data_IF_266833769330
#
_entry.id   IF_266833769330
#
_cell.length_a   1.000
_cell.length_b   1.000
_cell.length_c   1.000
_cell.angle_alpha   90.00
_cell.angle_beta   90.00
_cell.angle_gamma   90.00
#
_symmetry.space_group_name_H-M   'P 1'
#
loop_
_entity.id
_entity.type
_entity.pdbx_description
1 polymer ?
#
# COMPACT_ATOMS: atom_id res chain seq x y z
N UNK A 1 -27.21 -68.21 3.34
CA UNK A 1 -27.06 -67.47 4.83
C UNK A 1 -25.94 -66.53 4.85
N UNK A 2 -26.09 -65.52 5.65
CA UNK A 2 -25.21 -64.03 5.64
C UNK A 2 -25.64 -63.08 4.76
N UNK A 3 -26.84 -62.38 4.91
CA UNK A 3 -27.49 -60.69 4.82
C UNK A 3 -26.27 -60.13 4.81
N UNK A 4 -25.80 -58.79 4.32
CA UNK A 4 -25.48 -57.63 4.51
C UNK A 4 -26.29 -56.85 4.87
N UNK A 5 -26.51 -55.74 6.27
CA UNK A 5 -27.66 -55.18 6.30
C UNK A 5 -26.53 -53.80 5.80
N UNK A 6 -27.49 -52.67 5.52
CA UNK A 6 -26.52 -51.43 5.33
C UNK A 6 -26.28 -50.97 6.56
N UNK A 7 -25.76 -50.27 6.77
CA UNK A 7 -25.29 -49.03 8.06
C UNK A 7 -25.56 -47.67 7.75
N UNK A 8 -26.68 -47.00 7.90
CA UNK A 8 -26.90 -45.66 8.27
C UNK A 8 -25.97 -44.76 9.01
N UNK A 9 -25.63 -44.13 8.59
CA UNK A 9 -24.92 -42.80 9.74
C UNK A 9 -25.26 -41.30 9.04
N UNK A 10 -26.27 -41.31 10.11
CA UNK A 10 -26.58 -39.48 10.54
C UNK A 10 -26.22 -39.03 11.01
N UNK A 11 -25.31 -37.86 10.43
CA UNK A 11 -24.61 -37.09 11.39
C UNK A 11 -25.40 -35.76 11.09
N UNK A 12 -26.04 -35.40 11.56
CA UNK A 12 -27.26 -33.85 12.26
C UNK A 12 -25.93 -33.20 12.74
N UNK A 13 -25.52 -32.01 11.24
CA UNK A 13 -24.60 -31.01 12.15
C UNK A 13 -26.11 -29.95 12.80
N UNK A 14 -26.07 -29.67 13.99
CA UNK A 14 -27.03 -28.59 14.48
C UNK A 14 -26.19 -27.34 14.99
N UNK A 15 -26.68 -26.52 13.78
CA UNK A 15 -25.84 -25.00 13.48
C UNK A 15 -27.13 -24.51 14.51
N UNK A 16 -26.61 -23.95 15.57
CA UNK A 16 -27.18 -23.23 16.29
C UNK A 16 -26.94 -21.66 16.23
N UNK A 17 -28.30 -21.10 15.62
CA UNK A 17 -27.85 -19.32 15.25
C UNK A 17 -29.35 -19.52 16.47
N UNK A 18 -27.95 -18.44 17.55
CA UNK A 18 -28.79 -17.54 18.55
C UNK A 18 -29.08 -15.66 17.75
N UNK A 19 -30.04 -15.53 17.34
CA UNK A 19 -30.82 -14.26 17.01
C UNK A 19 -30.65 -13.14 18.32
N UNK A 20 -30.37 -11.95 18.40
CA UNK A 20 -30.58 -11.24 19.52
C UNK A 20 -31.94 -10.74 18.66
N UNK A 21 -32.83 -10.68 19.98
CA UNK A 21 -34.48 -10.25 19.45
C UNK A 21 -34.54 -8.54 19.91
N UNK A 22 -35.16 -7.78 19.36
CA UNK A 22 -35.59 -6.62 18.54
C UNK A 22 -36.41 -6.29 19.13
N UNK A 23 -37.62 -5.67 19.64
CA UNK A 23 -38.73 -5.10 19.88
C UNK A 23 -39.04 -3.94 19.14
N UNK A 24 -40.40 -4.25 18.88
CA UNK A 24 -41.12 -3.57 17.56
C UNK A 24 -41.45 -1.78 17.68
N UNK A 25 -40.97 -1.22 16.30
CA UNK A 25 -41.91 -0.09 16.15
C UNK A 25 -43.01 -0.32 15.56
N UNK A 26 -43.92 0.64 15.85
CA UNK A 26 -45.40 0.67 15.06
C UNK A 26 -45.57 2.31 15.12
N UNK A 27 -45.62 3.01 13.73
CA UNK A 27 -46.84 4.42 13.57
C UNK A 27 -46.99 5.58 14.58
N UNK A 28 -46.79 6.39 14.18
CA UNK A 28 -46.92 7.47 13.60
C UNK A 28 -48.22 7.92 13.89
N UNK A 29 -48.58 9.12 13.92
CA UNK A 29 -49.36 10.53 12.74
C UNK A 29 -49.43 11.89 13.62
N UNK A 30 -48.97 12.78 12.74
CA UNK A 30 -50.03 14.09 12.53
C UNK A 30 -49.43 15.43 13.81
N UNK A 31 -48.88 16.85 13.21
CA UNK A 31 -49.58 17.43 13.77
C UNK A 31 -48.42 19.19 14.49
N UNK A 32 -48.32 19.49 13.68
CA UNK A 32 -47.16 21.28 14.32
C UNK A 32 -48.44 22.07 14.05
N UNK A 33 -48.46 23.61 14.66
CA UNK A 33 -48.36 24.00 15.72
C UNK A 33 -48.70 25.13 15.76
N UNK A 34 -48.85 25.57 17.45
CA UNK A 34 -48.20 27.52 17.66
C UNK A 34 -49.00 27.95 19.40
N UNK A 35 -47.77 28.43 19.46
CA UNK A 35 -47.53 29.84 20.27
C UNK A 35 -49.01 29.62 22.01
N UNK A 36 -47.83 30.96 22.45
CA UNK A 36 -48.62 31.57 23.66
C UNK A 36 -49.32 31.50 25.08
N UNK A 37 -48.31 32.79 26.06
CA UNK A 37 -49.04 32.80 27.14
C UNK A 37 -48.13 32.54 28.20
N UNK A 38 -47.47 32.68 29.04
CA UNK A 38 -47.00 34.02 29.80
C UNK A 38 -47.97 33.97 31.29
N UNK A 39 -47.37 34.36 32.28
CA UNK A 39 -47.42 35.15 33.45
C UNK A 39 -47.00 35.05 34.68
N UNK A 40 -46.22 36.20 35.19
CA UNK A 40 -45.33 36.24 36.37
C UNK A 40 -46.20 35.74 37.60
N UNK A 41 -45.13 35.61 38.72
CA UNK A 41 -45.89 36.08 40.45
C UNK A 41 -44.26 36.27 40.73
N UNK A 42 -43.70 37.06 41.29
CA UNK A 42 -43.85 38.27 42.06
C UNK A 42 -43.06 38.06 43.82
N UNK A 43 -42.21 37.99 44.00
CA UNK A 43 -41.92 39.38 45.19
C UNK A 43 -42.42 39.14 46.36
N UNK A 44 -41.44 38.93 47.86
CA UNK A 44 -41.09 39.69 48.68
C UNK A 44 -39.69 39.04 49.46
N UNK A 45 -38.84 40.41 50.25
CA UNK A 45 -38.01 39.84 51.24
C UNK A 45 -38.75 40.90 52.51
N UNK A 46 -37.69 40.51 53.83
CA UNK A 46 -36.81 41.30 54.57
C UNK A 46 -35.88 41.03 55.17
N UNK A 47 -34.50 41.99 55.26
CA UNK A 47 -34.75 43.56 56.14
C UNK A 47 -34.17 43.29 57.18
N UNK A 48 -33.01 43.84 57.57
CA UNK A 48 -32.27 44.67 58.77
C UNK A 48 -31.46 44.03 59.36
N UNK A 49 -30.22 44.61 60.13
CA UNK A 49 -30.18 45.38 60.08
C UNK A 49 -28.85 45.93 60.69
N UNK A 50 -27.55 46.93 60.46
CA UNK A 50 -26.73 48.18 61.33
C UNK A 50 -26.14 47.05 62.31
N UNK A 51 -24.08 47.02 61.68
CA UNK A 51 -23.12 47.95 62.32
C UNK A 51 -21.63 48.35 62.64
N UNK A 52 -21.42 48.57 62.08
CA UNK A 52 -20.23 49.53 62.34
C UNK A 52 -19.57 48.79 63.34
N UNK A 53 -18.19 48.53 62.88
CA UNK A 53 -16.72 49.30 63.74
C UNK A 53 -15.29 49.63 62.92
N UNK A 54 -15.21 50.46 62.59
CA UNK A 54 -13.81 50.81 61.41
C UNK A 54 -12.51 50.69 63.17
N UNK A 55 -11.42 50.12 62.24
CA UNK A 55 -9.82 50.87 62.57
C UNK A 55 -8.82 49.26 61.38
N UNK A 56 -8.30 49.87 60.86
CA UNK A 56 -7.46 51.13 60.27
C UNK A 56 -5.38 50.59 60.82
N UNK A 57 -5.04 50.28 59.87
CA UNK A 57 -3.14 50.49 59.59
C UNK A 57 -2.74 49.45 58.64
N UNK A 58 -2.69 50.44 57.39
CA UNK A 58 -1.20 49.61 56.88
C UNK A 58 -0.03 50.38 57.51
N UNK A 59 1.54 50.07 57.14
CA UNK A 59 2.06 49.50 55.69
C UNK A 59 3.11 48.16 56.71
N UNK A 60 3.73 47.85 55.47
CA UNK A 60 5.09 47.45 55.28
C UNK A 60 5.99 46.51 54.81
N UNK A 61 6.51 47.38 53.73
CA UNK A 61 7.43 46.34 52.68
C UNK A 61 8.42 46.05 53.22
N UNK A 62 9.44 45.02 53.20
CA UNK A 62 10.61 45.28 52.19
C UNK A 62 10.88 43.71 51.43
N UNK A 63 11.64 44.65 50.39
CA UNK A 63 13.25 44.29 50.08
C UNK A 63 13.58 43.33 49.39
N UNK A 64 13.78 42.99 47.62
CA UNK A 64 14.52 43.36 47.24
C UNK A 64 15.86 42.09 47.48
N UNK A 65 16.09 41.20 46.83
CA UNK A 65 17.33 40.57 47.24
C UNK A 65 17.97 40.11 45.60
N UNK A 66 19.36 41.48 45.73
CA UNK A 66 20.02 41.01 44.80
C UNK A 66 21.35 39.76 44.89
N UNK A 67 21.63 39.42 44.71
CA UNK A 67 23.07 38.33 44.91
C UNK A 67 23.46 38.41 43.51
N UNK A 68 24.86 39.48 44.33
CA UNK A 68 25.66 39.11 42.96
C UNK A 68 27.12 38.70 44.01
N UNK A 69 27.60 37.73 43.70
CA UNK A 69 28.98 37.30 43.17
C UNK A 69 29.76 36.88 44.76
N UNK A 70 30.40 35.83 44.19
CA UNK A 70 31.37 35.71 45.05
C UNK A 70 33.06 34.65 44.38
N UNK A 71 33.71 35.20 43.90
CA UNK A 71 34.93 34.04 42.89
C UNK A 71 36.17 34.13 44.21
N UNK A 72 36.96 33.09 44.14
CA UNK A 72 37.48 32.20 44.61
C UNK A 72 37.60 31.31 43.52
N UNK A 73 38.55 31.16 43.26
CA UNK A 73 40.17 31.43 42.65
C UNK A 73 41.23 30.48 42.49
N UNK A 74 41.71 30.07 41.48
CA UNK A 74 42.79 29.22 41.01
C UNK A 74 43.25 29.51 39.68
N UNK A 75 44.91 29.49 39.93
CA UNK A 75 45.26 30.80 38.45
C UNK A 75 45.87 29.27 37.55
N UNK A 76 46.39 30.02 36.28
CA UNK A 76 47.59 29.74 35.55
C UNK A 76 47.79 28.56 35.03
N UNK A 77 47.57 28.13 33.47
CA UNK A 77 48.17 27.87 32.73
C UNK A 77 48.19 28.71 31.48
N UNK A 78 49.04 29.37 30.87
CA UNK A 78 49.55 30.31 29.12
C UNK A 78 50.23 29.06 28.52
N UNK A 79 49.81 28.99 27.62
CA UNK A 79 50.05 28.13 26.92
C UNK A 79 49.70 28.43 25.26
N UNK A 80 50.16 29.16 24.76
CA UNK A 80 50.54 29.52 23.03
C UNK A 80 49.51 29.21 22.25
N UNK A 81 49.23 30.54 21.15
CA UNK A 81 48.68 30.53 20.29
C UNK A 81 49.74 29.84 18.91
N UNK A 82 49.25 28.90 18.23
CA UNK A 82 49.63 28.61 17.31
C UNK A 82 48.98 28.66 15.92
N UNK A 83 49.09 29.38 15.12
CA UNK A 83 48.34 29.85 13.62
C UNK A 83 48.00 28.22 12.93
N UNK A 84 46.77 27.77 12.50
CA UNK A 84 47.02 26.85 12.21
C UNK A 84 47.06 27.40 10.33
N UNK A 85 47.55 26.43 9.70
CA UNK A 85 48.15 26.43 8.11
C UNK A 85 46.64 25.83 7.61
N UNK A 86 46.13 27.16 6.65
CA UNK A 86 45.16 26.89 6.03
C UNK A 86 45.62 25.16 4.39
N UNK A 87 45.18 24.15 5.10
CA UNK A 87 45.63 22.76 4.02
C UNK A 87 44.11 22.80 3.36
N UNK A 88 44.11 22.92 2.03
CA UNK A 88 43.30 22.70 0.80
C UNK A 88 41.98 21.44 0.66
N UNK A 89 40.81 21.45 0.29
CA UNK A 89 40.24 20.54 0.85
C UNK A 89 40.27 19.42 -0.47
N UNK A 90 41.02 19.38 -1.16
CA UNK A 90 41.17 18.40 -2.55
C UNK A 90 42.13 17.77 -1.98
N UNK A 91 43.49 17.60 -0.80
CA UNK A 91 44.24 16.66 -0.49
C UNK A 91 43.83 15.50 0.73
N UNK A 92 42.53 16.06 1.34
CA UNK A 92 41.94 14.82 2.20
C UNK A 92 41.70 13.46 1.58
N UNK A 93 41.65 13.50 0.54
CA UNK A 93 40.29 12.06 -0.30
C UNK A 93 41.71 10.75 -0.76
N UNK A 94 42.69 11.17 -1.06
CA UNK A 94 43.83 9.82 -1.81
C UNK A 94 44.47 9.81 -0.72
N UNK A 95 44.48 8.54 0.40
CA UNK A 95 45.15 7.48 1.02
C UNK A 95 44.21 6.58 2.03
N UNK A 96 44.16 5.89 1.94
CA UNK A 96 44.13 4.42 2.48
C UNK A 96 43.24 3.52 2.11
N UNK A 97 43.91 2.54 0.98
CA UNK A 97 43.68 1.43 0.95
C UNK A 97 44.44 0.27 1.61
N UNK A 98 42.89 -0.98 1.63
CA UNK A 98 43.19 -2.03 3.10
C UNK A 98 44.39 -3.07 2.46
N UNK A 99 44.46 -4.20 3.59
CA UNK A 99 43.84 -5.68 3.63
C UNK A 99 42.89 -6.14 4.92
N UNK A 100 42.59 -7.19 4.71
CA UNK A 100 41.85 -8.30 3.46
C UNK A 100 40.93 -8.87 4.20
N UNK A 101 40.27 -10.27 3.96
CA UNK A 101 38.69 -10.28 3.62
C UNK A 101 37.92 -11.46 4.45
N UNK A 102 36.13 -10.91 4.48
CA UNK A 102 35.44 -12.28 4.75
C UNK A 102 34.12 -12.35 4.04
N UNK A 103 34.63 -14.14 3.56
CA UNK A 103 33.27 -14.39 2.92
C UNK A 103 32.24 -14.34 2.90
N UNK A 104 31.62 -14.04 1.97
CA UNK A 104 29.89 -14.72 1.65
C UNK A 104 29.67 -14.83 0.55
N UNK A 105 28.98 -16.00 -0.02
CA UNK A 105 28.73 -16.61 -0.72
C UNK A 105 27.88 -15.92 -2.29
N UNK A 106 27.96 -15.47 -3.29
CA UNK A 106 26.49 -15.27 -4.00
C UNK A 106 27.47 -15.64 -5.51
N UNK A 107 27.38 -16.18 -6.88
CA UNK A 107 28.31 -16.43 -7.83
C UNK A 107 27.48 -15.74 -8.96
N UNK A 108 28.12 -15.27 -10.28
CA UNK A 108 27.88 -15.11 -11.11
C UNK A 108 28.27 -14.19 -12.43
N UNK A 109 28.99 -14.82 -13.30
CA UNK A 109 29.06 -14.05 -14.53
C UNK A 109 30.86 -13.79 -14.73
N UNK A 110 31.71 -14.58 -15.24
CA UNK A 110 32.81 -14.20 -15.83
C UNK A 110 32.81 -13.10 -16.71
N UNK A 111 34.03 -11.83 -16.56
CA UNK A 111 34.42 -10.66 -17.63
C UNK A 111 35.75 -11.45 -18.12
N UNK A 112 35.63 -11.17 -19.17
CA UNK A 112 36.90 -12.04 -20.16
C UNK A 112 38.15 -10.67 -19.92
N UNK A 113 39.33 -11.66 -20.09
CA UNK A 113 40.23 -10.71 -19.84
C UNK A 113 40.99 -10.43 -21.73
N UNK A 114 41.52 -9.40 -22.00
CA UNK A 114 41.95 -8.80 -22.97
C UNK A 114 43.56 -9.97 -23.15
N UNK A 115 44.37 -9.71 -23.75
CA UNK A 115 45.93 -9.76 -23.93
C UNK A 115 46.14 -8.97 -25.46
N UNK A 116 47.04 -7.87 -25.74
CA UNK A 116 47.00 -6.87 -26.57
C UNK A 116 48.52 -7.31 -27.68
N UNK A 117 48.18 -7.26 -28.79
CA UNK A 117 49.75 -6.60 -29.36
C UNK A 117 49.33 -5.83 -30.70
N UNK A 118 50.25 -5.21 -31.03
CA UNK A 118 50.50 -4.29 -32.32
C UNK A 118 50.99 -4.52 -33.46
N UNK A 119 50.44 -4.56 -34.53
CA UNK A 119 51.42 -3.81 -35.74
C UNK A 119 50.71 -3.45 -37.08
N UNK A 120 50.90 -2.04 -37.95
CA UNK A 120 50.58 -1.77 -39.04
C UNK A 120 50.58 -2.49 -40.40
N UNK A 121 49.60 -2.28 -41.40
CA UNK A 121 49.80 -2.29 -42.34
C UNK A 121 48.77 -2.38 -43.11
N UNK A 122 48.66 -1.81 -44.46
CA UNK A 122 47.52 -1.41 -45.06
C UNK A 122 46.77 -2.55 -45.85
N UNK A 123 45.74 -2.92 -46.82
CA UNK A 123 44.87 -3.54 -47.48
C UNK A 123 44.28 -4.19 -47.36
N UNK A 124 42.83 -5.04 -47.72
CA UNK A 124 41.60 -5.50 -47.72
C UNK A 124 41.69 -6.94 -48.41
N UNK A 125 41.85 -8.27 -47.16
CA UNK A 125 41.91 -9.61 -47.93
C UNK A 125 40.60 -10.19 -48.08
N UNK A 126 40.35 -11.25 -48.86
CA UNK A 126 39.44 -11.95 -50.11
C UNK A 126 38.57 -12.49 -48.79
N UNK A 127 36.94 -12.87 -49.07
CA UNK A 127 36.54 -14.10 -48.10
C UNK A 127 36.42 -15.55 -48.36
N UNK A 128 36.77 -16.01 -47.44
CA UNK A 128 36.67 -17.31 -47.11
C UNK A 128 35.81 -18.63 -47.53
N UNK A 129 35.68 -19.84 -47.72
CA UNK A 129 35.06 -20.80 -48.75
C UNK A 129 33.97 -21.34 -47.80
N UNK A 130 32.79 -21.52 -49.16
CA UNK A 130 31.41 -22.26 -48.24
C UNK A 130 32.18 -23.52 -47.95
N UNK A 131 31.56 -23.90 -46.41
CA UNK A 131 31.51 -25.37 -45.95
C UNK A 131 29.93 -25.56 -46.42
N UNK A 132 30.32 -26.34 -47.31
CA UNK A 132 28.97 -27.20 -47.82
C UNK A 132 28.59 -28.26 -46.82
N UNK A 133 27.79 -28.08 -45.78
CA UNK A 133 26.77 -29.11 -44.73
C UNK A 133 26.18 -29.69 -45.75
N UNK A 134 26.42 -31.51 -45.78
CA UNK A 134 25.25 -32.38 -46.66
C UNK A 134 23.62 -32.47 -45.66
N UNK A 135 22.99 -32.43 -46.37
CA UNK A 135 21.53 -32.58 -46.50
C UNK A 135 21.29 -34.10 -46.22
N UNK A 136 20.98 -34.90 -44.84
CA UNK A 136 20.53 -36.15 -45.03
C UNK A 136 19.44 -36.53 -45.68
N UNK A 137 19.69 -37.27 -46.80
CA UNK A 137 18.89 -38.06 -47.80
C UNK A 137 17.63 -38.60 -46.95
N UNK A 138 16.23 -38.56 -47.21
CA UNK A 138 14.94 -38.77 -46.46
C UNK A 138 14.41 -40.48 -46.99
N UNK A 139 14.50 -41.36 -46.50
CA UNK A 139 14.40 -42.63 -46.86
C UNK A 139 13.00 -42.47 -47.22
N UNK A 140 12.42 -42.90 -47.85
CA UNK A 140 10.64 -43.47 -47.75
C UNK A 140 10.29 -44.50 -48.01
N UNK A 141 9.73 -44.80 -46.54
CA UNK A 141 9.27 -45.77 -45.41
C UNK A 141 7.87 -45.48 -45.78
N UNK A 142 6.84 -46.03 -46.36
CA UNK A 142 5.27 -46.20 -46.42
C UNK A 142 4.78 -46.74 -45.39
N UNK A 143 4.47 -45.66 -44.13
CA UNK A 143 3.61 -46.42 -43.02
C UNK A 143 2.42 -45.24 -43.03
N UNK A 144 1.48 -45.23 -42.82
CA UNK A 144 0.35 -44.35 -42.58
C UNK A 144 0.65 -43.31 -41.36
N UNK A 145 1.22 -42.26 -41.33
CA UNK A 145 1.92 -41.72 -40.41
C UNK A 145 0.63 -40.38 -40.41
N UNK A 146 0.05 -40.36 -39.17
CA UNK A 146 -1.22 -39.36 -38.73
C UNK A 146 -0.31 -38.31 -38.58
N UNK A 147 -0.09 -37.34 -39.49
CA UNK A 147 0.39 -35.66 -39.38
C UNK A 147 -0.10 -34.69 -38.69
N UNK A 148 0.20 -34.65 -37.46
CA UNK A 148 -0.95 -33.98 -36.20
C UNK A 148 -0.29 -32.75 -36.58
N UNK A 149 -0.72 -31.36 -37.16
CA UNK A 149 -0.87 -30.59 -37.54
C UNK A 149 0.07 -29.57 -36.07
N UNK A 150 1.03 -29.10 -36.71
CA UNK A 150 1.86 -28.12 -35.54
C UNK A 150 0.82 -27.53 -34.41
N UNK A 151 1.26 -27.04 -33.08
CA UNK A 151 -0.41 -26.18 -32.29
C UNK A 151 0.04 -24.92 -33.10
N UNK A 152 -1.29 -24.23 -32.85
CA UNK A 152 -1.75 -23.09 -33.56
C UNK A 152 -1.32 -21.93 -32.12
N UNK A 153 -0.29 -20.62 -32.59
CA UNK A 153 0.02 -20.11 -31.68
C UNK A 153 -0.87 -18.76 -31.31
N UNK A 154 -1.07 -18.80 -30.11
CA UNK A 154 -1.91 -17.64 -29.44
C UNK A 154 -1.42 -16.55 -28.64
N UNK A 155 -1.59 -15.58 -28.76
CA UNK A 155 -1.41 -13.97 -28.32
C UNK A 155 -2.18 -13.95 -27.03
N UNK A 156 -1.87 -13.45 -26.05
CA UNK A 156 -2.71 -13.18 -24.66
C UNK A 156 -2.60 -12.16 -23.96
N UNK A 157 -2.74 -11.52 -23.29
CA UNK A 157 -2.53 -10.14 -22.38
C UNK A 157 -3.84 -10.62 -20.93
N UNK A 158 -2.22 -10.26 -19.89
CA UNK A 158 -2.58 -10.55 -18.67
C UNK A 158 -2.94 -9.05 -18.29
N UNK A 159 -3.88 -8.28 -18.23
CA UNK A 159 -4.21 -6.90 -17.96
C UNK A 159 -4.56 -7.10 -16.62
N UNK A 160 -3.53 -5.66 -15.81
CA UNK A 160 -3.29 -5.71 -14.25
C UNK A 160 -3.55 -4.10 -14.27
N UNK A 161 -4.53 -4.01 -12.72
CA UNK A 161 -4.61 -3.06 -12.19
C UNK A 161 -3.34 -2.92 -11.04
N UNK A 162 -2.75 -2.27 -10.71
CA UNK A 162 -1.54 -2.11 -9.91
C UNK A 162 -2.42 -1.79 -8.72
N UNK A 163 -2.32 -1.95 -7.33
CA UNK A 163 -2.32 -1.54 -5.93
C UNK A 163 -2.59 0.08 -5.88
N UNK A 164 -3.61 0.64 -5.26
CA UNK A 164 -3.49 2.13 -5.16
C UNK A 164 -3.43 2.55 -3.75
N UNK A 165 -3.89 1.65 -2.76
CA UNK A 165 -3.33 1.44 -1.41
C UNK A 165 -2.00 0.44 -1.21
N UNK A 166 -1.69 0.99 0.02
CA UNK A 166 -0.58 0.69 0.76
C UNK A 166 -1.16 -0.38 1.54
N UNK A 167 -0.70 -1.66 1.68
CA UNK A 167 -1.15 -2.98 2.94
C UNK A 167 -1.19 -2.46 4.16
N UNK A 168 -2.42 -3.17 4.79
CA UNK A 168 -2.70 -2.85 6.23
C UNK A 168 -1.53 -3.64 7.05
N UNK A 169 -1.16 -2.80 7.85
CA UNK A 169 -0.20 -3.82 8.78
C UNK A 169 -0.51 -4.80 9.43
N UNK A 170 0.15 -5.68 9.49
CA UNK A 170 -0.06 -6.08 10.88
C UNK A 170 -0.18 -6.06 12.24
N UNK A 171 -0.53 -6.43 12.97
CA UNK A 171 -1.18 -6.32 15.06
C UNK A 171 0.66 -6.24 14.98
N UNK A 172 1.63 -7.09 14.46
CA UNK A 172 3.33 -7.30 14.98
C UNK A 172 3.77 -6.18 14.37
N UNK A 173 3.79 -5.26 12.98
CA UNK A 173 4.06 -4.71 12.12
C UNK A 173 3.52 -2.93 12.95
N UNK A 174 2.58 -3.15 13.52
CA UNK A 174 1.75 -2.36 14.28
C UNK A 174 2.50 -1.92 15.49
N UNK A 175 2.66 -2.62 16.40
CA UNK A 175 3.40 -2.57 17.61
C UNK A 175 4.57 -2.13 17.60
N UNK A 176 5.93 -2.88 16.26
CA UNK A 176 6.78 -3.33 16.07
C UNK A 176 7.30 -1.66 15.92
N UNK A 177 6.76 -1.34 15.07
CA UNK A 177 6.99 0.56 14.67
C UNK A 177 6.53 1.48 15.53
N UNK A 178 5.40 1.24 16.76
CA UNK A 178 5.32 1.83 17.18
C UNK A 178 6.74 1.53 18.50
N UNK A 179 7.03 0.75 19.04
CA UNK A 179 8.06 0.95 19.76
C UNK A 179 9.40 1.11 19.03
N UNK A 180 9.55 1.51 17.67
CA UNK A 180 10.55 1.69 17.12
C UNK A 180 10.64 3.05 17.02
N UNK A 181 9.39 4.07 17.35
CA UNK A 181 8.78 5.33 17.22
C UNK A 181 9.53 6.17 18.84
N UNK A 182 9.06 4.88 19.67
CA UNK A 182 9.72 5.60 21.29
C UNK A 182 11.04 5.34 21.13
N UNK A 183 11.73 4.29 20.71
CA UNK A 183 13.34 3.92 20.75
C UNK A 183 13.57 5.40 19.85
N UNK A 184 13.33 6.02 18.72
CA UNK A 184 13.62 7.15 18.29
C UNK A 184 13.48 8.75 18.91
N UNK A 185 12.30 8.72 19.66
CA UNK A 185 12.05 9.63 20.74
C UNK A 185 13.38 9.99 21.63
N UNK A 186 14.31 8.30 22.10
CA UNK A 186 15.20 8.52 23.09
C UNK A 186 16.60 9.04 22.70
N UNK A 187 16.93 8.88 21.44
CA UNK A 187 18.12 8.89 20.47
C UNK A 187 17.76 10.26 19.66
N UNK A 188 16.65 10.61 18.93
CA UNK A 188 16.38 11.95 18.45
C UNK A 188 17.29 13.02 19.27
N UNK A 189 17.35 14.16 18.31
CA UNK A 189 17.36 15.62 19.10
C UNK A 189 16.29 16.14 19.57
N UNK A 190 15.99 16.93 20.86
CA UNK A 190 14.73 17.90 20.86
C UNK A 190 14.36 18.34 19.71
N UNK A 191 12.50 18.46 20.02
CA UNK A 191 12.06 19.16 18.79
C UNK A 191 12.61 20.63 18.88
N UNK A 192 13.00 21.80 18.11
CA UNK A 192 13.19 23.09 18.59
C UNK A 192 12.42 24.07 17.63
N UNK A 193 11.55 24.43 18.60
CA UNK A 193 9.93 25.04 18.26
C UNK A 193 10.29 26.57 18.09
N UNK A 194 11.46 27.27 18.00
CA UNK A 194 11.41 28.83 17.34
C UNK A 194 11.99 28.41 15.66
N UNK A 195 12.58 27.32 15.40
CA UNK A 195 13.07 26.90 13.64
C UNK A 195 11.54 27.10 13.29
N UNK A 196 10.54 26.53 13.70
CA UNK A 196 9.02 26.50 13.11
C UNK A 196 8.24 27.49 13.43
N UNK A 197 8.37 27.84 14.42
CA UNK A 197 7.49 28.72 15.11
C UNK A 197 8.13 30.21 15.69
N UNK A 198 7.24 31.70 14.83
CA UNK A 198 8.10 32.85 15.35
C UNK A 198 7.13 32.88 16.66
N UNK A 199 7.92 33.72 17.84
CA UNK A 199 7.31 34.29 19.19
C UNK A 199 6.22 35.20 18.54
N UNK A 200 4.75 34.96 19.57
CA UNK A 200 4.11 35.95 19.72
C UNK A 200 3.01 35.70 18.33
N UNK A 201 3.27 34.51 17.74
CA UNK A 201 2.08 33.70 16.96
C UNK A 201 1.07 33.29 17.43
N UNK A 202 -0.48 33.12 16.73
CA UNK A 202 -1.02 32.24 17.28
C UNK A 202 -1.09 30.63 16.98
N UNK A 203 0.04 30.43 15.80
CA UNK A 203 -0.01 29.08 15.86
C UNK A 203 1.28 28.93 16.72
N UNK A 204 1.55 29.32 17.37
CA UNK A 204 2.84 29.25 18.58
C UNK A 204 1.46 28.97 19.95
N UNK A 205 0.77 29.38 20.35
CA UNK A 205 0.00 29.99 21.36
C UNK A 205 -0.71 28.32 21.18
N UNK A 206 -1.25 28.16 20.00
CA UNK A 206 -2.26 26.71 19.68
C UNK A 206 -1.34 25.92 19.79
N UNK A 207 -0.16 25.78 19.64
CA UNK A 207 1.39 24.36 19.38
C UNK A 207 1.02 24.24 21.27
N UNK A 208 1.60 25.42 22.19
CA UNK A 208 2.16 25.12 23.48
C UNK A 208 0.63 24.74 24.01
N UNK A 209 -0.73 25.01 24.22
CA UNK A 209 -2.00 24.28 24.83
C UNK A 209 -1.71 23.33 24.03
N UNK A 210 -1.37 22.55 22.77
CA UNK A 210 -1.43 21.21 22.56
C UNK A 210 -0.50 20.56 23.18
N UNK A 211 0.91 21.15 23.51
CA UNK A 211 2.12 20.62 23.87
C UNK A 211 1.62 19.88 25.68
N UNK A 212 1.22 21.03 25.69
CA UNK A 212 0.59 21.22 27.36
C UNK A 212 -0.36 20.24 27.96
N UNK A 213 -1.51 19.75 26.77
CA UNK A 213 -2.32 18.85 26.97
C UNK A 213 -1.74 17.31 27.10
N UNK A 214 -0.43 17.40 25.95
CA UNK A 214 0.02 16.12 25.79
C UNK A 214 1.05 15.86 26.87
N UNK A 215 0.97 16.44 27.84
CA UNK A 215 1.93 16.91 28.57
C UNK A 215 3.32 16.82 28.79
N UNK A 216 3.75 17.47 27.36
CA UNK A 216 5.29 17.85 27.01
C UNK A 216 5.62 16.90 26.24
N UNK A 217 4.96 16.00 25.65
CA UNK A 217 5.47 15.27 24.03
C UNK A 217 5.09 16.09 22.96
N UNK A 218 5.74 15.81 22.22
CA UNK A 218 5.76 16.38 20.84
C UNK A 218 5.56 15.80 19.84
N UNK A 219 5.81 14.54 19.64
CA UNK A 219 4.63 13.46 18.64
C UNK A 219 3.53 13.72 19.46
N UNK A 220 2.69 13.01 18.33
CA UNK A 220 1.45 12.95 18.45
C UNK A 220 0.90 11.53 18.60
N UNK A 221 1.36 11.03 18.37
CA UNK A 221 0.25 9.56 17.93
C UNK A 221 1.52 8.61 19.53
N UNK A 222 2.50 8.94 19.89
CA UNK A 222 3.22 7.95 21.23
C UNK A 222 2.43 8.60 22.62
N UNK A 223 1.29 8.64 22.48
CA UNK A 223 1.00 8.84 23.68
C UNK A 223 1.79 9.86 24.91
N UNK A 224 1.52 9.98 26.14
CA UNK A 224 2.24 10.61 27.40
C UNK A 224 3.91 9.68 27.02
N UNK A 225 4.38 10.21 26.35
CA UNK A 225 6.25 9.89 26.91
C UNK A 225 7.39 10.79 26.23
N UNK A 226 8.35 10.62 27.54
CA UNK A 226 9.53 11.48 27.12
C UNK A 226 10.55 10.68 27.40
N UNK A 227 11.16 10.69 26.83
CA UNK A 227 12.43 9.73 26.25
C UNK A 227 14.12 10.78 27.29
N UNK A 228 13.59 11.49 27.84
CA UNK A 228 14.78 12.32 28.76
C UNK A 228 14.18 12.08 29.67
N UNK A 229 12.93 11.62 30.56
CA UNK A 229 12.58 11.85 31.49
C UNK A 229 13.04 10.82 32.68
N UNK A 230 13.41 10.87 33.97
CA UNK A 230 13.53 9.80 34.67
C UNK A 230 12.55 8.26 34.68
N UNK A 231 11.78 8.22 33.80
CA UNK A 231 10.68 7.42 33.62
C UNK A 231 10.81 7.09 31.93
N UNK A 232 11.71 7.43 31.40
CA UNK A 232 12.16 7.13 30.21
C UNK A 232 12.65 5.45 29.96
N UNK A 233 12.77 5.04 31.00
CA UNK A 233 12.55 3.38 30.95
C UNK A 233 11.58 2.68 30.90
N UNK A 234 9.94 3.28 30.94
CA UNK A 234 8.96 2.62 30.88
C UNK A 234 8.19 3.21 29.15
N UNK A 235 9.06 2.61 28.50
CA UNK A 235 8.94 2.83 26.93
C UNK A 235 7.83 1.50 26.10
N UNK A 236 7.75 0.77 26.87
CA UNK A 236 7.05 -0.82 26.32
C UNK A 236 5.51 -0.36 26.57
N UNK A 237 4.71 -0.87 25.66
CA UNK A 237 2.95 -0.88 26.03
C UNK A 237 2.82 -2.31 26.23
N UNK A 238 1.74 -2.47 27.29
CA UNK A 238 1.33 -3.54 27.88
C UNK A 238 0.60 -4.27 26.79
N UNK A 239 0.63 -5.44 26.62
CA UNK A 239 -0.25 -6.51 25.74
C UNK A 239 -1.43 -6.06 26.11
N UNK A 240 -2.20 -5.80 24.76
CA UNK A 240 -3.65 -5.40 25.08
C UNK A 240 -3.89 -4.42 24.64
N UNK A 241 -2.90 -2.87 24.85
CA UNK A 241 -3.11 -1.85 24.43
C UNK A 241 -3.27 -0.86 23.19
N UNK A 242 -4.38 -0.23 22.90
CA UNK A 242 -4.77 0.37 21.46
C UNK A 242 -4.05 1.14 21.05
N UNK A 243 -2.70 2.13 22.03
CA UNK A 243 -2.26 3.30 21.32
C UNK A 243 -1.58 3.15 20.03
N UNK A 244 -0.42 1.53 20.49
CA UNK A 244 -0.07 1.04 18.70
C UNK A 244 -0.74 0.87 17.40
N UNK A 245 -2.47 0.76 17.64
CA UNK A 245 -3.13 0.57 16.57
C UNK A 245 -2.94 1.88 15.19
N UNK A 246 -2.97 1.19 14.26
CA UNK A 246 -3.19 2.77 13.14
C UNK A 246 -4.22 3.51 13.46
N UNK A 247 -5.48 3.13 13.63
CA UNK A 247 -6.40 3.80 14.05
C UNK A 247 -6.51 5.39 14.71
N UNK A 248 -5.83 4.28 16.07
CA UNK A 248 -5.75 5.45 17.21
C UNK A 248 -4.88 6.66 16.59
N UNK A 249 -3.88 5.91 15.80
CA UNK A 249 -2.58 7.31 15.77
C UNK A 249 -3.62 8.67 15.10
N UNK A 250 -4.55 7.67 13.75
CA UNK A 250 -5.22 8.61 12.96
C UNK A 250 -6.02 10.10 13.51
N UNK A 251 -6.87 9.18 14.51
CA UNK A 251 -7.77 9.58 15.47
C UNK A 251 -6.95 10.76 16.60
N UNK A 252 -5.81 10.64 16.76
CA UNK A 252 -4.95 11.46 18.02
C UNK A 252 -4.36 12.42 16.91
N UNK A 253 -4.03 12.32 15.65
CA UNK A 253 -3.56 13.09 14.56
C UNK A 253 -4.52 14.30 13.97
N UNK A 254 -5.55 13.64 13.67
CA UNK A 254 -7.11 14.49 13.53
C UNK A 254 -7.23 15.69 14.54
N UNK A 255 -7.35 14.75 16.07
CA UNK A 255 -7.82 16.01 17.36
C UNK A 255 -6.84 17.05 17.36
N UNK A 256 -5.58 16.63 17.11
CA UNK A 256 -4.27 17.60 17.08
C UNK A 256 -4.89 19.08 15.17
N UNK A 257 -4.91 18.45 14.43
CA UNK A 257 -5.42 19.30 13.48
C UNK A 257 -6.20 20.13 13.89
N UNK A 258 -6.86 19.86 14.73
CA UNK A 258 -8.21 21.00 15.23
C UNK A 258 -7.34 22.22 15.36
N UNK A 259 -7.57 23.25 15.01
CA UNK A 259 -7.43 24.72 15.64
C UNK A 259 -7.89 25.35 16.56
N UNK A 260 -7.24 25.27 17.73
CA UNK A 260 -8.16 26.35 19.01
C UNK A 260 -7.85 27.43 18.94
N UNK A 261 -7.04 28.04 18.26
CA UNK A 261 -6.45 29.43 18.81
C UNK A 261 -7.02 30.16 17.52
N UNK A 262 -7.81 31.55 16.99
CA UNK A 262 -8.05 32.11 15.89
C UNK A 262 -7.37 33.25 15.68
N UNK A 263 -7.11 33.83 14.26
CA UNK A 263 -6.49 34.61 13.98
C UNK A 263 -6.25 36.01 14.43
N UNK A 264 -7.00 36.41 15.58
CA UNK A 264 -6.51 36.92 16.84
C UNK A 264 -6.47 36.68 18.22
N UNK A 265 -5.43 35.51 17.96
CA UNK A 265 -5.23 34.91 19.18
C UNK A 265 -5.62 34.63 20.32
N UNK A 266 -7.27 34.59 19.99
CA UNK A 266 -8.36 34.00 21.16
C UNK A 266 -8.53 32.90 21.44
N UNK A 267 -8.60 32.19 22.43
CA UNK A 267 -9.32 30.86 22.44
C UNK A 267 -10.47 30.54 22.15
N UNK A 268 -10.54 29.58 21.14
CA UNK A 268 -11.95 28.91 20.38
C UNK A 268 -12.67 28.75 20.73
N UNK A 269 -14.09 28.42 21.40
CA UNK A 269 -14.44 27.15 22.34
C UNK A 269 -15.08 26.31 21.83
N UNK A 270 -14.53 24.74 22.32
CA UNK A 270 -14.90 23.76 21.78
C UNK A 270 -16.23 23.21 21.05
N UNK A 271 -17.43 24.72 20.71
CA UNK A 271 -18.71 24.20 19.80
C UNK A 271 -18.34 24.92 18.61
N UNK A 272 -17.43 25.87 18.98
CA UNK A 272 -16.92 26.56 17.35
C UNK A 272 -16.02 25.82 16.89
N UNK A 273 -15.04 25.28 17.09
CA UNK A 273 -14.31 24.22 16.75
C UNK A 273 -14.48 23.56 14.86
N UNK A 274 -14.18 24.23 13.91
CA UNK A 274 -14.07 23.57 12.80
C UNK A 274 -13.59 21.56 12.62
N UNK A 275 -14.56 20.73 12.73
CA UNK A 275 -14.15 19.89 12.86
C UNK A 275 -12.92 19.09 11.45
N UNK A 276 -11.87 18.38 11.45
CA UNK A 276 -11.19 18.29 10.37
C UNK A 276 -11.73 17.33 9.48
N UNK A 277 -11.02 17.30 8.43
CA UNK A 277 -11.69 16.33 6.96
C UNK A 277 -11.43 15.08 7.61
N UNK A 278 -12.31 14.31 7.35
CA UNK A 278 -11.70 12.72 7.94
C UNK A 278 -11.59 12.23 6.63
N UNK A 279 -10.41 11.17 7.07
CA UNK A 279 -9.90 10.29 5.90
C UNK A 279 -11.09 9.50 5.20
N UNK A 280 -10.85 9.47 3.64
CA UNK A 280 -11.89 8.56 2.77
C UNK A 280 -11.38 7.03 3.64
N UNK A 281 -12.71 6.49 3.84
CA UNK A 281 -12.42 4.77 3.95
C UNK A 281 -11.76 3.92 3.16
N UNK A 282 -11.00 3.20 2.97
CA UNK A 282 -9.84 2.20 2.60
C UNK A 282 -11.10 1.10 1.85
N UNK A 283 -12.64 1.11 2.56
CA UNK A 283 -13.38 -0.16 1.68
C UNK A 283 -13.93 1.16 1.00
N UNK A 284 -14.43 0.73 -0.60
CA UNK A 284 -14.71 1.45 -1.70
C UNK A 284 -16.74 0.67 -1.37
N UNK A 285 -17.38 1.33 -1.74
CA UNK A 285 -18.90 0.81 -2.09
C UNK A 285 -18.93 -0.49 -3.06
N UNK A 286 -17.69 -0.74 -3.79
CA UNK A 286 -17.78 -1.31 -4.83
C UNK A 286 -17.45 -3.14 -4.36
N UNK A 287 -16.31 -2.88 -2.78
CA UNK A 287 -15.59 -3.65 -1.94
C UNK A 287 -17.23 -4.60 -1.26
N UNK A 288 -17.95 -3.38 -0.79
CA UNK A 288 -19.23 -3.35 0.18
C UNK A 288 -20.69 -4.04 -0.24
N UNK A 289 -20.39 -4.01 -1.87
CA UNK A 289 -21.39 -4.77 -2.87
C UNK A 289 -20.74 -5.65 -3.68
N UNK A 290 -19.47 -6.25 -3.52
CA UNK A 290 -19.07 -7.11 -3.92
C UNK A 290 -19.02 -7.15 -5.60
N UNK A 291 -19.06 -5.59 -6.12
CA UNK A 291 -19.25 -5.73 -7.31
C UNK A 291 -17.95 -6.07 -8.57
N UNK A 292 -17.78 -7.25 -8.90
CA UNK A 292 -16.68 -7.59 -9.60
C UNK A 292 -16.10 -6.93 -10.80
N UNK A 293 -17.10 -5.90 -11.54
CA UNK A 293 -17.04 -5.36 -12.82
C UNK A 293 -16.12 -4.02 -12.55
N UNK A 294 -16.03 -3.91 -11.34
CA UNK A 294 -15.79 -2.71 -10.80
C UNK A 294 -14.09 -2.33 -10.50
N UNK A 295 -13.32 -1.09 -10.66
CA UNK A 295 -12.15 -1.16 -10.61
C UNK A 295 -11.40 -0.61 -9.08
N UNK A 296 -12.07 -0.01 -8.38
CA UNK A 296 -11.93 0.75 -7.57
C UNK A 296 -12.69 0.02 -6.35
N UNK A 297 -12.51 -1.24 -6.67
CA UNK A 297 -12.70 -2.36 -5.54
C UNK A 297 -11.54 -2.89 -5.18
N UNK A 298 -11.46 -3.56 -4.15
CA UNK A 298 -9.58 -4.17 -3.70
C UNK A 298 -8.88 -3.07 -3.72
N UNK A 299 -8.63 -2.03 -3.48
CA UNK A 299 -7.80 -0.99 -3.76
C UNK A 299 -6.31 -1.46 -3.50
N UNK A 300 -5.70 -2.34 -2.42
CA UNK A 300 -4.78 -2.92 -1.26
C UNK A 300 -3.88 -4.01 -2.40
N UNK A 301 -5.03 -4.42 -3.10
CA UNK A 301 -4.65 -5.76 -3.97
C UNK A 301 -4.82 -5.10 -6.04
N UNK A 302 -4.08 -6.28 -6.77
CA UNK A 302 -3.48 -6.53 -7.90
C UNK A 302 -4.84 -7.27 -8.23
N UNK A 303 -5.60 -6.09 -9.44
CA UNK A 303 -6.66 -6.69 -9.72
C UNK A 303 -6.41 -7.21 -11.46
N UNK A 304 -6.82 -8.31 -12.09
CA UNK A 304 -6.45 -9.46 -13.77
C UNK A 304 -8.07 -9.14 -14.47
N UNK A 305 -7.65 -8.60 -15.94
CA UNK A 305 -8.60 -9.02 -16.44
C UNK A 305 -9.03 -10.02 -17.10
N UNK A 306 -10.21 -10.48 -16.66
CA UNK A 306 -10.65 -11.73 -16.77
C UNK A 306 -11.72 -11.58 -17.74
N UNK A 307 -11.82 -12.81 -19.18
CA UNK A 307 -13.35 -12.37 -19.80
C UNK A 307 -13.71 -13.90 -20.32
N UNK A 308 -15.39 -14.05 -20.12
CA UNK A 308 -15.75 -14.85 -20.20
C UNK A 308 -16.11 -15.68 -21.72
N UNK A 309 -15.55 -16.43 -22.06
CA UNK A 309 -16.06 -16.92 -23.68
C UNK A 309 -16.71 -17.75 -23.89
N UNK A 310 -18.11 -17.82 -24.33
CA UNK A 310 -18.78 -18.86 -24.97
C UNK A 310 -18.56 -20.08 -25.14
N UNK A 311 -18.17 -21.32 -24.53
CA UNK A 311 -17.85 -22.28 -25.19
C UNK A 311 -18.56 -23.32 -25.75
N UNK A 312 -17.94 -24.67 -26.28
CA UNK A 312 -19.34 -25.28 -27.09
C UNK A 312 -19.79 -25.81 -26.20
N UNK A 313 -19.60 -26.65 -25.12
CA UNK A 313 -20.24 -27.11 -23.77
C UNK A 313 -20.35 -26.59 -22.44
N UNK A 314 -19.01 -25.72 -22.07
CA UNK A 314 -19.82 -24.60 -20.77
C UNK A 314 -18.24 -23.17 -21.14
N UNK A 315 -19.71 -22.63 -20.60
CA UNK A 315 -18.35 -20.85 -20.37
C UNK A 315 -17.49 -20.96 -19.99
N UNK A 316 -16.14 -20.53 -20.36
CA UNK A 316 -15.01 -20.45 -19.75
C UNK A 316 -14.28 -19.50 -19.62
N UNK A 317 -13.84 -18.61 -18.42
CA UNK A 317 -13.08 -17.87 -17.96
C UNK A 317 -11.40 -17.86 -18.60
N UNK A 318 -11.74 -17.03 -19.34
CA UNK A 318 -9.62 -16.85 -20.08
C UNK A 318 -9.18 -15.67 -19.79
N UNK A 319 -7.83 -15.43 -19.94
CA UNK A 319 -7.12 -14.28 -20.36
C UNK A 319 -7.55 -13.92 -21.85
N UNK A 320 -7.62 -12.23 -22.23
CA UNK A 320 -8.07 -11.94 -23.49
C UNK A 320 -6.83 -12.60 -24.09
N UNK A 321 -7.68 -13.59 -25.33
CA UNK A 321 -6.15 -14.17 -25.96
C UNK A 321 -6.82 -14.78 -27.29
N UNK A 322 -6.25 -14.27 -28.64
CA UNK A 322 -6.50 -14.69 -29.91
C UNK A 322 -5.09 -15.47 -30.52
N UNK A 323 -5.70 -15.25 -31.84
CA UNK A 323 -4.25 -16.08 -32.85
C UNK A 323 -3.69 -15.14 -33.21
N UNK A 324 -2.46 -15.52 -33.74
CA UNK A 324 -0.95 -14.69 -34.23
C UNK A 324 -1.34 -14.41 -35.64
N UNK A 325 -1.34 -13.29 -36.23
CA UNK A 325 -1.14 -12.96 -37.35
C UNK A 325 0.10 -13.77 -38.18
N UNK A 326 0.55 -13.76 -39.25
CA UNK A 326 1.80 -14.25 -39.82
C UNK A 326 2.87 -12.96 -39.89
N UNK A 327 2.08 -11.57 -39.61
CA UNK A 327 2.49 -10.21 -40.11
C UNK A 327 2.84 -9.56 -39.24
N UNK A 328 2.30 -9.95 -37.61
CA UNK A 328 2.37 -9.09 -36.90
C UNK A 328 3.49 -9.99 -35.23
N UNK A 329 4.07 -8.48 -34.78
CA UNK A 329 4.54 -9.58 -33.75
C UNK A 329 3.40 -10.16 -32.34
N UNK A 330 3.99 -10.27 -31.36
CA UNK A 330 3.64 -10.46 -30.16
C UNK A 330 3.00 -9.52 -29.87
N UNK A 331 4.20 -8.74 -29.51
CA UNK A 331 3.38 -7.17 -28.28
C UNK A 331 2.47 -6.74 -29.03
N UNK A 332 2.26 -6.55 -30.46
CA UNK A 332 1.42 -6.06 -31.76
C UNK A 332 0.05 -6.46 -31.18
N UNK A 333 0.56 -7.76 -31.33
CA UNK A 333 -1.07 -8.43 -31.71
C UNK A 333 -1.61 -8.59 -30.25
N UNK A 334 -0.97 -8.87 -29.26
CA UNK A 334 -1.36 -8.59 -27.98
C UNK A 334 -2.27 -7.32 -27.67
N UNK A 335 -1.63 -6.07 -27.89
CA UNK A 335 -2.22 -4.69 -27.79
C UNK A 335 -3.55 -5.17 -29.09
N UNK A 336 -3.48 -5.13 -30.32
CA UNK A 336 -4.96 -5.57 -30.81
C UNK A 336 -5.81 -6.30 -30.00
N UNK A 337 -5.47 -7.47 -29.70
CA UNK A 337 -6.35 -8.15 -29.20
C UNK A 337 -6.87 -7.54 -27.90
N UNK A 338 -6.20 -6.80 -27.40
CA UNK A 338 -7.25 -5.77 -25.88
C UNK A 338 -8.24 -5.04 -26.85
N UNK A 339 -7.62 -4.17 -27.66
CA UNK A 339 -8.26 -2.93 -27.87
C UNK A 339 -9.62 -4.06 -28.97
N UNK A 340 -9.59 -4.80 -29.71
CA UNK A 340 -10.43 -5.90 -30.20
C UNK A 340 -11.79 -6.76 -28.98
N UNK A 341 -10.86 -6.58 -27.95
CA UNK A 341 -11.82 -7.67 -26.85
C UNK A 341 -12.43 -6.62 -25.88
N UNK A 342 -11.60 -4.98 -25.03
CA UNK A 342 -12.23 -4.77 -23.93
C UNK A 342 -12.17 -3.41 -24.48
N UNK A 343 -11.61 -3.22 -26.01
CA UNK A 343 -12.18 -1.46 -26.12
C UNK A 343 -11.09 -0.40 -25.81
N UNK A 344 -10.78 0.25 -26.64
CA UNK A 344 -10.16 1.61 -26.57
C UNK A 344 -9.98 2.30 -25.41
N UNK A 345 -11.27 2.27 -24.68
CA UNK A 345 -11.19 3.45 -23.78
C UNK A 345 -11.02 2.84 -22.75
N UNK A 346 -9.31 2.45 -22.52
CA UNK A 346 -8.51 1.67 -21.57
C UNK A 346 -7.59 2.59 -21.80
N UNK A 347 -6.80 3.34 -21.14
CA UNK A 347 -5.28 3.76 -20.97
C UNK A 347 -4.00 2.49 -20.36
N UNK A 348 -4.01 1.76 -21.70
CA UNK A 348 -2.86 0.15 -21.15
C UNK A 348 -1.59 0.52 -21.47
N UNK A 349 -1.22 -0.10 -20.68
CA UNK A 349 0.63 -0.13 -21.11
C UNK A 349 0.82 -1.11 -21.28
N UNK A 350 1.80 -1.69 -22.54
CA UNK A 350 1.91 -3.19 -22.43
C UNK A 350 3.70 -2.79 -21.77
N UNK A 351 3.93 -3.33 -20.39
CA UNK A 351 5.19 -3.31 -19.86
C UNK A 351 6.45 -4.01 -20.80
N UNK A 352 6.61 -4.75 -21.80
CA UNK A 352 7.15 -5.02 -22.60
C UNK A 352 7.20 -6.48 -23.77
N UNK A 353 8.13 -6.53 -24.20
CA UNK A 353 7.90 -7.60 -25.93
C UNK A 353 8.13 -9.03 -25.70
N UNK A 354 8.45 -9.61 -24.23
CA UNK A 354 8.98 -10.93 -23.88
C UNK A 354 7.87 -11.36 -23.09
N UNK A 355 7.48 -12.81 -23.26
CA UNK A 355 6.22 -13.30 -22.86
C UNK A 355 5.90 -14.02 -21.03
N UNK A 356 5.43 -13.50 -20.27
CA UNK A 356 5.30 -13.46 -18.86
C UNK A 356 5.34 -14.98 -18.35
N UNK A 357 4.09 -15.17 -19.06
CA UNK A 357 3.63 -16.52 -18.71
C UNK A 357 3.23 -17.34 -20.30
N UNK A 358 3.34 -18.95 -19.86
CA UNK A 358 2.89 -19.71 -21.67
C UNK A 358 1.94 -20.84 -20.79
N UNK A 359 0.93 -20.89 -21.77
CA UNK A 359 -0.42 -21.82 -21.38
C UNK A 359 -0.43 -22.53 -22.84
N UNK A 360 0.04 -23.93 -22.34
CA UNK A 360 -0.18 -25.03 -23.53
C UNK A 360 -1.10 -25.76 -23.54
N UNK A 361 -2.37 -25.94 -24.43
CA UNK A 361 -3.55 -26.44 -24.93
C UNK A 361 -2.84 -27.71 -25.60
N UNK A 362 -2.92 -29.18 -25.15
CA UNK A 362 -2.54 -30.43 -25.94
C UNK A 362 -3.37 -30.56 -26.86
N UNK A 363 -3.04 -31.30 -27.77
CA UNK A 363 -3.61 -31.85 -28.94
C UNK A 363 -4.47 -32.81 -28.53
N UNK A 364 -5.75 -32.85 -28.39
CA UNK A 364 -6.36 -34.11 -28.27
C UNK A 364 -7.10 -34.76 -29.35
N UNK A 365 -6.29 -36.27 -29.60
CA UNK A 365 -6.58 -37.23 -30.81
C UNK A 365 -7.70 -38.01 -29.57
N UNK A 366 -8.84 -38.31 -30.64
CA UNK A 366 -9.98 -39.51 -30.24
C UNK A 366 -9.84 -40.26 -31.41
N UNK A 367 -9.58 -41.59 -31.32
CA UNK A 367 -10.13 -43.16 -32.06
C UNK A 367 -9.14 -42.33 -33.75
N UNK A 368 -8.13 -41.99 -33.52
CA UNK A 368 -7.20 -41.55 -34.66
C UNK A 368 -8.09 -40.30 -35.89
N UNK A 369 -8.57 -39.69 -34.89
CA UNK A 369 -9.14 -38.59 -35.25
C UNK A 369 -8.98 -37.27 -34.97
N UNK A 370 -8.62 -36.06 -35.22
CA UNK A 370 -8.21 -34.72 -34.94
C UNK A 370 -9.64 -33.70 -33.97
N UNK A 371 -9.70 -34.36 -32.44
CA UNK A 371 -10.73 -33.24 -32.50
C UNK A 371 -11.03 -32.33 -31.95
N UNK A 372 -9.73 -31.98 -31.03
CA UNK A 372 -9.14 -30.42 -31.16
C UNK A 372 -7.41 -30.03 -31.37
N UNK A 373 -7.03 -29.31 -32.70
CA UNK A 373 -5.92 -29.09 -32.55
C UNK A 373 -5.33 -28.34 -31.14
N UNK A 374 -4.17 -28.70 -30.51
CA UNK A 374 -3.54 -28.60 -29.11
C UNK A 374 -3.26 -26.33 -29.58
N UNK A 375 -2.97 -25.22 -28.65
CA UNK A 375 -2.50 -24.26 -28.59
C UNK A 375 -1.68 -23.98 -28.07
N UNK A 376 -0.52 -22.92 -28.18
CA UNK A 376 0.45 -22.37 -27.43
C UNK A 376 0.46 -21.35 -27.00
N UNK A 377 -0.72 -20.52 -26.31
CA UNK A 377 -0.78 -19.10 -25.92
C UNK A 377 0.53 -18.32 -24.96
N UNK A 378 1.01 -17.37 -25.54
CA UNK A 378 1.73 -16.53 -25.31
C UNK A 378 1.45 -15.62 -24.35
N UNK A 379 1.29 -15.11 -22.92
CA UNK A 379 0.74 -14.59 -22.24
C UNK A 379 1.92 -12.94 -22.32
N UNK A 380 1.16 -11.33 -22.62
CA UNK A 380 2.13 -10.52 -22.07
C UNK A 380 1.50 -9.54 -20.76
N UNK A 381 2.12 -8.95 -20.03
CA UNK A 381 1.89 -8.23 -19.33
C UNK A 381 1.41 -6.83 -19.81
N UNK A 382 0.05 -6.67 -19.39
CA UNK A 382 -0.42 -5.29 -19.25
C UNK A 382 -0.95 -4.70 -18.08
N UNK A 383 -0.89 -3.25 -17.82
CA UNK A 383 -0.88 -2.20 -17.28
C UNK A 383 -2.08 -1.69 -17.88
N UNK A 384 -3.28 -1.55 -16.44
CA UNK A 384 -4.37 -0.61 -16.73
C UNK A 384 -3.90 0.91 -16.36
N UNK A 385 -3.92 2.19 -16.67
CA UNK A 385 -3.83 3.30 -15.70
C UNK A 385 -4.99 4.16 -15.62
N UNK A 386 -5.46 4.27 -16.84
CA UNK A 386 -7.27 4.69 -16.16
C UNK A 386 -7.99 3.74 -17.53
N UNK A 387 -9.38 4.66 -16.88
CA UNK A 387 -10.24 3.58 -18.28
C UNK A 387 -11.40 2.30 -17.58
N UNK A 388 -11.95 2.20 -18.52
CA UNK A 388 -13.04 0.70 -18.26
C UNK A 388 -12.93 -0.11 -19.80
N UNK A 389 -12.78 -1.52 -19.05
CA UNK A 389 -13.52 -2.41 -20.36
C UNK A 389 -14.82 -2.38 -20.71
N UNK A 390 -15.10 -2.50 -21.82
CA UNK A 390 -16.10 -2.71 -22.92
C UNK A 390 -16.34 -3.36 -23.96
N UNK A 391 -17.02 -4.39 -23.44
CA UNK A 391 -16.96 -5.55 -24.87
C UNK A 391 -18.44 -5.20 -25.62
N UNK A 392 -18.89 -4.46 -25.77
CA UNK A 392 -20.13 -4.14 -26.79
C UNK A 392 -19.67 -4.37 -27.84
N UNK A 393 -18.33 -3.80 -28.76
CA UNK A 393 -18.04 -3.62 -30.03
C UNK A 393 -17.05 -4.96 -30.14
N UNK A 394 -16.68 -6.28 -29.59
CA UNK A 394 -16.32 -7.00 -29.47
C UNK A 394 -16.05 -7.93 -30.69
N UNK A 395 -15.46 -8.40 -30.92
CA UNK A 395 -14.77 -9.43 -32.14
C UNK A 395 -14.69 -11.11 -31.96
N UNK A 396 -14.59 -11.39 -30.59
CA UNK A 396 -14.36 -12.52 -30.37
C UNK A 396 -15.59 -12.90 -29.80
N UNK A 397 -16.44 -12.33 -29.19
CA UNK A 397 -17.71 -12.96 -28.71
C UNK A 397 -17.88 -13.13 -27.17
N UNK A 398 -16.82 -12.73 -26.20
CA UNK A 398 -16.86 -12.63 -25.63
C UNK A 398 -17.76 -11.87 -24.69
N UNK A 399 -18.83 -12.78 -23.85
CA UNK A 399 -19.63 -11.91 -23.07
C UNK A 399 -20.17 -11.31 -21.92
N UNK A 400 -19.00 -11.61 -21.11
CA UNK A 400 -18.87 -10.85 -19.47
C UNK A 400 -17.37 -10.87 -19.12
N UNK A 401 -16.69 -9.76 -18.81
CA UNK A 401 -15.84 -9.31 -17.69
C UNK A 401 -15.72 -9.25 -16.43
N UNK A 402 -14.39 -9.45 -15.81
CA UNK A 402 -14.44 -9.16 -14.33
C UNK A 402 -13.07 -8.87 -14.06
N UNK A 403 -12.87 -7.79 -13.19
CA UNK A 403 -11.45 -7.56 -12.46
C UNK A 403 -11.21 -8.59 -11.15
N UNK A 404 -10.51 -9.47 -11.22
CA UNK A 404 -9.90 -10.25 -9.91
C UNK A 404 -9.10 -10.50 -9.59
N UNK A 405 -9.28 -10.66 -7.81
CA UNK A 405 -7.45 -10.68 -7.39
C UNK A 405 -7.10 -12.08 -7.46
N UNK A 406 -5.72 -12.36 -7.12
CA UNK A 406 -5.26 -13.69 -7.49
C UNK A 406 -6.24 -14.94 -6.41
N UNK A 407 -6.42 -14.48 -5.78
CA UNK A 407 -7.03 -15.57 -4.52
C UNK A 407 -8.46 -15.91 -5.57
N UNK A 408 -9.60 -15.05 -5.80
CA UNK A 408 -10.65 -14.86 -6.57
C UNK A 408 -10.02 -15.97 -8.68
N UNK A 409 -9.14 -15.75 -8.12
CA UNK A 409 -8.77 -16.13 -9.78
C UNK A 409 -8.72 -17.83 -9.77
N UNK A 410 -8.22 -18.11 -8.64
CA UNK A 410 -7.70 -19.71 -8.68
C UNK A 410 -9.19 -20.52 -8.87
N UNK A 411 -10.38 -19.77 -7.61
CA UNK A 411 -11.66 -20.50 -8.11
C UNK A 411 -12.12 -20.21 -9.54
N UNK A 412 -11.86 -19.35 -9.91
CA UNK A 412 -12.51 -18.94 -11.14
C UNK A 412 -12.04 -19.90 -12.58
N UNK A 413 -10.42 -20.18 -12.83
CA UNK A 413 -9.91 -20.59 -13.95
C UNK A 413 -10.10 -22.12 -13.39
N UNK A 414 -9.77 -22.47 -15.19
CA UNK A 414 -9.31 -24.17 -15.00
C UNK A 414 -8.35 -24.36 -13.74
N UNK A 415 -8.07 -25.28 -12.99
CA UNK A 415 -6.55 -25.75 -12.34
C UNK A 415 -5.59 -25.87 -13.10
N UNK A 416 -5.65 -26.25 -14.28
CA UNK A 416 -4.45 -26.87 -15.06
C UNK A 416 -3.88 -25.27 -15.55
N UNK A 417 -5.04 -24.41 -16.02
CA UNK A 417 -4.93 -22.83 -16.85
C UNK A 417 -3.80 -21.91 -15.74
N UNK A 418 -4.91 -22.25 -13.95
CA UNK A 418 -3.99 -21.19 -13.25
C UNK A 418 -2.74 -22.01 -12.96
N UNK A 419 -2.53 -22.85 -12.94
CA UNK A 419 -1.11 -23.49 -12.42
C UNK A 419 0.41 -22.70 -13.51
N UNK A 420 -0.39 -22.68 -14.92
CA UNK A 420 0.68 -22.24 -15.99
C UNK A 420 0.92 -20.78 -15.99
N UNK A 421 -0.10 -19.70 -15.30
CA UNK A 421 -0.50 -18.16 -15.49
C UNK A 421 -0.16 -17.76 -13.55
N UNK A 422 0.33 -18.69 -12.54
CA UNK A 422 0.00 -18.39 -11.57
C UNK A 422 1.37 -17.46 -11.20
N UNK A 423 2.74 -18.18 -11.94
CA UNK A 423 3.95 -17.68 -11.64
C UNK A 423 4.15 -16.07 -12.00
N UNK A 424 3.66 -15.46 -12.84
CA UNK A 424 3.04 -14.01 -13.15
C UNK A 424 2.28 -13.11 -11.74
N UNK A 425 1.66 -13.53 -11.72
CA UNK A 425 0.70 -13.13 -10.36
C UNK A 425 1.76 -12.99 -8.96
N UNK A 426 1.34 -11.53 -8.59
CA UNK A 426 1.97 -11.10 -7.53
C UNK A 426 0.70 -11.36 -6.59
N UNK A 427 1.27 -11.92 -5.52
CA UNK A 427 0.13 -11.90 -4.40
C UNK A 427 -0.47 -10.62 -3.81
N UNK A 428 0.03 -9.82 -4.40
CA UNK A 428 -0.65 -7.86 -3.70
C UNK A 428 -1.19 -7.54 -5.50
#
# INVERSE_FOLDING_TARGET
MLTRAPVKIDLAFQVQYEAPQDLPCAASVHGAPRRTSGLSKKVQFPSGDSRLRRQGGDPVYPALFTMTASSRGAFAALGRIQSTPRVCRQCARVQIRAPAPSRAYSGAAAAAAAATTTTTTNAPPPPPPSSKVSKPTESKTAAADITIPPPSIRAGVILTRAPLLTRPLTDFEQSYFFYQKRLNERLTMPFITSVYFKPDTPALIDWNMKVKDRKGTVAKELGVYNGKASTAWDDELAVGDGLSKHDKAVELLLQDAVMRVSDDAEIIPEEDRAPPEALAPRLSEADIKGDQTRLDRAMERTLYLVVRKAGRKKDVWEFPAAGLSTEENLHEAAQRILDDTAGVNMNTWMVGRGPAAVHVAKTQVRRGELFERGSKTFFLKGRIMAGQADLTANKFGYKEFKWLTKEELAEVLEPGYYNNVRGMMVDR
#
